data_IF_271555760205
#
_entry.id   IF_271555760205
#
_cell.length_a   1.000
_cell.length_b   1.000
_cell.length_c   1.000
_cell.angle_alpha   90.00
_cell.angle_beta   90.00
_cell.angle_gamma   90.00
#
_symmetry.space_group_name_H-M   'P 1'
#
loop_
_entity.id
_entity.type
_entity.pdbx_description
1 polymer ?
#
# COMPACT_ATOMS: atom_id res chain seq x y z
N UNK A 1 10.35 9.63 -6.15
CA UNK A 1 9.19 10.94 -5.39
C UNK A 1 9.10 10.53 -3.94
N UNK A 2 10.00 10.04 -3.43
CA UNK A 2 9.11 9.13 -1.76
C UNK A 2 10.13 9.75 -0.65
N UNK A 3 11.19 10.79 -0.82
CA UNK A 3 12.21 10.97 0.14
C UNK A 3 11.74 12.35 1.43
N UNK A 4 10.65 13.13 0.31
CA UNK A 4 10.16 14.01 1.30
C UNK A 4 8.91 13.69 1.78
N UNK A 5 7.85 13.15 0.59
CA UNK A 5 6.79 13.03 0.60
C UNK A 5 6.39 11.81 2.00
N UNK A 6 5.84 12.00 3.24
CA UNK A 6 5.71 10.98 4.24
C UNK A 6 4.09 10.69 4.05
N UNK A 7 3.61 9.69 3.46
CA UNK A 7 2.24 9.91 3.66
C UNK A 7 1.66 8.41 5.03
N UNK A 8 0.51 9.34 5.27
CA UNK A 8 -0.18 8.79 6.60
C UNK A 8 -0.24 6.99 5.84
N UNK A 9 0.50 6.00 7.22
CA UNK A 9 0.47 4.37 7.08
C UNK A 9 -0.86 4.26 7.58
N UNK A 10 -1.40 2.94 7.18
CA UNK A 10 -2.54 2.52 7.51
C UNK A 10 -2.24 1.28 8.94
N UNK A 11 -3.72 2.10 9.69
CA UNK A 11 -3.82 1.08 10.94
C UNK A 11 -4.80 0.14 11.00
N UNK A 12 -4.83 -0.04 9.86
CA UNK A 12 -6.61 -1.40 9.46
C UNK A 12 -6.08 -2.63 10.43
N UNK A 13 -4.62 -3.02 10.75
CA UNK A 13 -3.96 -3.92 11.49
C UNK A 13 -4.45 -4.29 12.96
N UNK A 14 -4.30 -2.74 13.10
CA UNK A 14 -4.65 -2.64 15.15
C UNK A 14 -6.20 -2.64 15.70
N UNK A 15 -6.45 -2.10 16.57
CA UNK A 15 -7.95 -2.06 16.92
C UNK A 15 -8.75 -0.90 16.22
N UNK A 16 -8.15 0.30 15.59
CA UNK A 16 -8.74 0.84 14.86
C UNK A 16 -8.09 1.65 13.89
N UNK A 17 -8.80 1.78 12.51
CA UNK A 17 -8.16 2.43 11.47
C UNK A 17 -7.82 3.59 11.61
N UNK A 18 -6.82 4.61 10.87
CA UNK A 18 -6.20 5.70 11.07
C UNK A 18 -7.24 6.55 9.69
N UNK A 19 -7.85 7.53 10.75
CA UNK A 19 -8.76 8.39 9.95
C UNK A 19 -7.88 9.66 8.91
N UNK A 20 -6.75 9.62 8.76
CA UNK A 20 -5.98 10.29 7.58
C UNK A 20 -5.27 9.59 6.32
N UNK A 21 -5.50 7.78 7.01
CA UNK A 21 -5.06 6.83 5.43
C UNK A 21 -5.49 6.97 4.60
N UNK A 22 -5.07 7.32 3.55
CA UNK A 22 -6.00 6.57 2.68
C UNK A 22 -5.86 5.20 2.10
N UNK A 23 -5.29 4.38 2.67
CA UNK A 23 -5.64 3.04 2.68
C UNK A 23 -6.80 2.79 3.01
N UNK A 24 -6.61 2.96 4.52
CA UNK A 24 -7.50 2.83 5.35
C UNK A 24 -9.44 2.84 4.80
N UNK A 25 -8.93 4.49 4.39
CA UNK A 25 -10.50 4.84 3.43
C UNK A 25 -10.40 3.78 2.44
N UNK A 26 -9.42 3.54 1.67
CA UNK A 26 -10.40 2.34 0.47
C UNK A 26 -10.51 1.37 0.80
N UNK A 27 -9.59 0.99 1.85
CA UNK A 27 -10.07 -0.66 2.63
C UNK A 27 -11.36 -0.41 2.60
N UNK A 28 -12.02 0.23 3.90
CA UNK A 28 -13.33 0.65 4.47
C UNK A 28 -14.38 0.65 3.38
N UNK A 29 -14.17 0.88 2.19
CA UNK A 29 -15.28 1.17 1.15
C UNK A 29 -15.85 -0.28 0.61
N UNK A 30 -14.67 -1.55 0.61
CA UNK A 30 -15.28 -2.54 0.38
C UNK A 30 -16.93 -3.05 0.62
N UNK A 31 -17.29 -3.78 -0.07
CA UNK A 31 -19.25 -3.74 0.44
C UNK A 31 -18.97 -4.83 1.78
N UNK A 32 -19.38 -4.52 2.72
CA UNK A 32 -19.62 -5.84 3.38
C UNK A 32 -21.19 -6.59 3.73
N UNK A 33 -21.46 -7.38 3.55
CA UNK A 33 -23.16 -8.04 3.63
C UNK A 33 -23.29 -8.20 5.17
N UNK A 34 -24.39 -7.36 5.55
CA UNK A 34 -25.02 -7.11 6.60
C UNK A 34 -26.65 -7.28 6.74
N UNK A 35 -27.16 -7.24 8.26
CA UNK A 35 -28.53 -8.05 8.36
C UNK A 35 -28.74 -6.59 9.03
N UNK A 36 -29.90 -6.08 8.98
CA UNK A 36 -31.02 -5.01 9.18
C UNK A 36 -32.00 -5.65 10.55
N UNK A 37 -31.57 -5.18 12.27
CA UNK A 37 -32.42 -5.98 12.57
C UNK A 37 -33.64 -5.45 13.10
N UNK A 38 -33.55 -4.61 12.21
CA UNK A 38 -34.70 -3.35 12.55
C UNK A 38 -35.18 -2.35 11.46
N UNK A 39 -36.70 -2.76 11.02
CA UNK A 39 -36.89 -1.67 9.84
C UNK A 39 -36.37 -0.42 9.10
N UNK A 40 -36.00 -0.08 8.31
CA UNK A 40 -35.46 0.96 7.61
C UNK A 40 -36.50 1.65 6.63
N UNK A 41 -37.11 2.61 7.27
CA UNK A 41 -38.61 2.89 6.04
C UNK A 41 -38.26 3.66 4.94
N UNK A 42 -38.55 3.53 3.57
CA UNK A 42 -38.05 4.04 2.79
C UNK A 42 -36.00 3.89 2.04
N UNK A 43 -36.10 2.53 2.82
CA UNK A 43 -34.34 2.25 2.42
C UNK A 43 -34.38 1.05 1.90
N UNK A 44 -35.72 0.06 1.61
CA UNK A 44 -35.57 -1.32 1.66
C UNK A 44 -35.19 -1.78 -0.01
N UNK A 45 -34.84 -1.10 -0.60
CA UNK A 45 -34.15 -1.93 -2.21
C UNK A 45 -32.63 -2.37 -2.06
N UNK A 46 -32.29 -2.69 -1.00
CA UNK A 46 -30.92 -2.24 -0.88
C UNK A 46 -30.11 -3.26 -0.34
N UNK A 47 -30.58 -4.42 0.53
CA UNK A 47 -30.10 -5.50 1.33
C UNK A 47 -30.50 -6.55 0.85
N UNK A 48 -29.25 -7.55 1.39
CA UNK A 48 -29.68 -8.91 1.38
C UNK A 48 -28.43 -9.84 2.82
N UNK A 49 -28.88 -10.57 2.22
CA UNK A 49 -28.55 -11.54 3.97
C UNK A 49 -26.70 -12.07 4.08
N UNK A 50 -26.33 -12.26 5.94
CA UNK A 50 -26.19 -13.06 6.67
C UNK A 50 -24.43 -13.15 6.93
N UNK A 51 -24.26 -14.12 7.79
CA UNK A 51 -23.05 -13.52 9.15
C UNK A 51 -22.07 -15.29 8.81
N UNK A 52 -21.48 -14.91 9.52
CA UNK A 52 -20.20 -16.18 10.78
C UNK A 52 -18.58 -15.90 10.86
N UNK A 53 -18.47 -15.46 12.39
CA UNK A 53 -17.23 -15.42 12.68
C UNK A 53 -16.59 -16.13 14.10
N UNK A 54 -15.86 -16.68 13.80
CA UNK A 54 -14.77 -17.24 14.94
C UNK A 54 -13.44 -17.79 14.66
N UNK A 55 -13.21 -18.27 13.17
CA UNK A 55 -12.01 -18.72 12.27
C UNK A 55 -11.29 -17.97 11.41
N UNK A 56 -11.43 -16.68 11.83
CA UNK A 56 -11.02 -15.63 11.12
C UNK A 56 -9.40 -14.96 10.98
N UNK A 57 -9.19 -15.08 12.33
CA UNK A 57 -7.61 -14.21 12.65
C UNK A 57 -6.42 -15.27 12.46
N UNK A 58 -7.20 -16.52 12.47
CA UNK A 58 -6.10 -17.90 12.67
C UNK A 58 -5.57 -17.82 11.22
N UNK A 59 -6.57 -18.26 10.57
CA UNK A 59 -6.58 -18.24 8.79
C UNK A 59 -5.63 -17.25 8.29
N UNK A 60 -6.00 -15.50 8.39
CA UNK A 60 -5.25 -14.72 8.43
C UNK A 60 -3.64 -14.67 8.61
N UNK A 61 -3.31 -14.83 9.83
CA UNK A 61 -1.95 -15.06 10.16
C UNK A 61 -1.32 -16.39 9.81
N UNK A 62 -1.90 -17.59 9.57
CA UNK A 62 -1.24 -18.55 9.04
C UNK A 62 -0.89 -18.11 7.43
N UNK A 63 -1.93 -17.73 6.75
CA UNK A 63 -1.97 -17.32 5.50
C UNK A 63 -0.82 -16.61 5.10
N UNK A 64 -0.33 -15.50 6.26
CA UNK A 64 1.11 -14.62 5.99
C UNK A 64 2.07 -15.06 6.44
N UNK A 65 2.20 -15.90 7.29
CA UNK A 65 3.37 -16.84 7.64
C UNK A 65 3.49 -17.77 6.67
N UNK A 66 2.85 -17.83 5.67
CA UNK A 66 2.93 -19.31 4.66
C UNK A 66 3.61 -18.50 3.56
N UNK A 67 3.48 -17.34 3.13
CA UNK A 67 3.25 -16.57 2.16
C UNK A 67 4.85 -15.61 2.28
N UNK A 68 4.94 -15.47 3.45
CA UNK A 68 5.95 -14.40 3.85
C UNK A 68 7.61 -14.82 3.28
N UNK A 69 8.24 -16.01 3.45
CA UNK A 69 8.97 -16.53 2.95
C UNK A 69 9.16 -16.19 1.47
N UNK A 70 8.37 -16.45 0.90
CA UNK A 70 7.59 -16.45 -0.39
C UNK A 70 8.40 -14.90 -1.18
N UNK A 71 7.64 -13.97 -0.50
CA UNK A 71 8.03 -12.51 -0.70
C UNK A 71 8.78 -12.29 -0.47
N UNK A 72 9.66 -13.04 0.74
CA UNK A 72 11.06 -12.10 0.95
C UNK A 72 12.12 -12.82 -0.61
N UNK A 73 12.06 -13.82 -0.22
CA UNK A 73 13.04 -14.00 -1.36
C UNK A 73 12.76 -13.65 -2.88
N UNK A 74 11.80 -13.46 -3.17
CA UNK A 74 11.26 -12.67 -4.54
C UNK A 74 11.48 -11.81 -4.83
N UNK A 75 11.49 -10.04 -3.30
CA UNK A 75 12.06 -9.40 -3.33
C UNK A 75 13.33 -8.73 -2.97
N UNK A 76 13.60 -9.95 -2.26
CA UNK A 76 15.55 -9.62 -2.69
C UNK A 76 16.48 -10.60 -3.30
N UNK A 77 15.90 -11.10 -4.48
CA UNK A 77 16.88 -11.75 -5.40
C UNK A 77 16.62 -11.75 -6.81
N UNK A 78 15.51 -10.96 -6.95
CA UNK A 78 14.68 -10.41 -7.97
C UNK A 78 15.46 -9.27 -8.86
N UNK A 79 16.93 -9.13 -9.06
CA UNK A 79 17.29 -8.06 -9.43
C UNK A 79 17.55 -7.44 -11.48
N UNK A 80 16.85 -6.30 -11.62
CA UNK A 80 16.24 -6.18 -12.90
C UNK A 80 15.33 -7.13 -13.88
N UNK A 81 15.19 -8.03 -13.00
CA UNK A 81 13.22 -8.71 -13.16
C UNK A 81 11.86 -8.29 -13.61
N UNK A 82 11.31 -8.75 -14.11
CA UNK A 82 10.41 -8.72 -14.37
C UNK A 82 9.18 -8.62 -13.39
N UNK A 83 8.79 -7.91 -11.87
CA UNK A 83 8.06 -8.52 -10.99
C UNK A 83 6.71 -8.45 -11.08
N UNK A 84 5.71 -7.58 -12.27
CA UNK A 84 4.70 -7.57 -12.67
C UNK A 84 3.53 -8.57 -12.27
N UNK A 85 4.00 -9.83 -12.68
CA UNK A 85 3.16 -11.23 -12.38
C UNK A 85 3.10 -11.15 -11.32
N UNK A 86 4.14 -11.16 -10.32
CA UNK A 86 4.41 -11.37 -8.96
C UNK A 86 3.39 -10.31 -8.12
N UNK A 87 3.87 -8.91 -8.71
CA UNK A 87 3.38 -8.09 -7.90
C UNK A 87 1.74 -7.82 -7.75
N UNK A 88 1.00 -8.43 -8.99
CA UNK A 88 -0.30 -8.75 -9.29
C UNK A 88 -1.21 -9.46 -8.16
N UNK A 89 -0.27 -10.77 -7.56
CA UNK A 89 -0.50 -11.71 -6.95
C UNK A 89 -0.95 -11.61 -5.43
N UNK A 90 -0.15 -10.01 -5.28
CA UNK A 90 -0.01 -9.43 -3.71
C UNK A 90 -1.24 -8.87 -3.18
N UNK A 91 -1.80 -8.91 -1.37
CA UNK A 91 -2.50 -7.68 -1.35
C UNK A 91 -0.97 -6.45 -1.19
N UNK A 92 -2.22 -5.66 -0.77
CA UNK A 92 -0.96 -3.93 -0.64
C UNK A 92 -0.38 -3.97 0.66
N UNK A 93 -0.30 -4.66 1.55
CA UNK A 93 0.53 -4.81 2.34
C UNK A 93 1.61 -5.66 2.19
N UNK A 94 1.46 -6.60 1.54
CA UNK A 94 2.40 -7.87 0.70
C UNK A 94 3.06 -6.88 -0.26
N UNK A 95 2.41 -5.78 -0.77
CA UNK A 95 2.83 -4.92 -2.12
C UNK A 95 4.20 -4.68 -1.25
N UNK A 96 3.72 -3.12 -0.02
CA UNK A 96 4.34 -2.75 0.85
C UNK A 96 5.47 -3.18 1.06
N UNK A 97 5.65 -4.36 1.50
CA UNK A 97 6.50 -5.12 2.21
C UNK A 97 7.70 -5.74 1.32
N UNK A 98 7.22 -6.12 -0.08
CA UNK A 98 7.95 -6.25 -1.26
C UNK A 98 8.72 -5.22 -1.93
N UNK A 99 8.19 -4.32 -2.34
CA UNK A 99 8.55 -2.20 -2.52
C UNK A 99 9.79 -2.09 -1.57
N UNK A 100 9.44 -2.34 -0.33
CA UNK A 100 10.79 -2.68 0.68
C UNK A 100 12.32 -3.34 0.38
N UNK A 101 11.64 -4.57 -0.01
CA UNK A 101 12.76 -5.27 0.40
C UNK A 101 13.46 -4.97 -1.33
N UNK A 102 12.48 -4.84 -2.41
CA UNK A 102 13.26 -3.76 -3.26
C UNK A 102 13.93 -3.13 -3.15
N UNK A 103 13.67 -2.05 -2.46
CA UNK A 103 14.46 -0.93 -2.12
C UNK A 103 15.48 -1.03 -1.56
N UNK A 104 15.98 -2.18 -0.77
CA UNK A 104 16.94 -2.62 -0.33
C UNK A 104 18.10 -3.41 -1.21
N UNK A 105 17.05 -3.97 -1.78
CA UNK A 105 18.22 -4.57 -2.68
C UNK A 105 18.69 -3.59 -3.54
N UNK A 106 18.16 -2.47 -4.51
CA UNK A 106 18.30 -1.40 -5.52
C UNK A 106 19.42 -0.60 -4.94
N UNK A 107 19.36 -0.29 -3.37
CA UNK A 107 20.17 0.12 -3.17
C UNK A 107 21.93 0.13 -2.65
N UNK A 108 21.13 -1.11 -2.48
CA UNK A 108 22.62 -2.17 -1.85
C UNK A 108 23.64 -1.95 -3.07
N UNK A 109 23.01 -2.61 -4.40
CA UNK A 109 23.32 -3.10 -5.71
C UNK A 109 23.49 -1.34 -6.34
N UNK A 110 23.25 -0.47 -6.16
CA UNK A 110 23.45 0.93 -6.46
C UNK A 110 25.08 1.44 -5.45
N UNK A 111 25.20 1.22 -4.62
CA UNK A 111 25.86 1.92 -3.61
C UNK A 111 27.08 0.56 -3.68
N UNK A 112 27.62 -1.24 -4.37
CA UNK A 112 27.72 -1.94 -4.93
C UNK A 112 28.97 -1.24 -5.72
N UNK A 113 28.21 -0.57 -7.24
CA UNK A 113 28.59 -0.13 -8.28
C UNK A 113 29.42 1.31 -7.99
N UNK A 114 29.09 1.79 -7.07
CA UNK A 114 30.05 2.99 -6.77
C UNK A 114 28.69 4.21 -7.41
N UNK A 115 27.86 4.38 -7.82
CA UNK A 115 26.75 4.99 -7.89
C UNK A 115 25.93 5.74 -7.30
N UNK A 116 25.64 4.89 -6.51
CA UNK A 116 25.30 6.03 -4.52
C UNK A 116 26.46 7.64 -4.34
N UNK A 117 27.90 7.06 -4.82
CA UNK A 117 28.28 8.39 -4.77
C UNK A 117 27.93 9.81 -5.36
N UNK A 118 27.46 9.30 -6.59
CA UNK A 118 26.97 10.81 -7.60
C UNK A 118 25.34 11.59 -6.48
N UNK A 119 26.00 12.56 -6.43
CA UNK A 119 24.83 13.53 -5.74
C UNK A 119 23.70 13.67 -7.26
N UNK A 120 22.36 12.93 -7.25
CA UNK A 120 21.15 13.42 -8.05
C UNK A 120 20.49 13.83 -7.58
N UNK A 121 19.93 15.26 -8.37
CA UNK A 121 18.57 16.03 -7.97
C UNK A 121 17.59 14.83 -7.72
N UNK A 122 16.86 15.59 -6.60
CA UNK A 122 15.33 14.53 -5.89
C UNK A 122 14.74 14.78 -7.25
N UNK A 123 13.97 13.35 -7.16
CA UNK A 123 12.93 12.89 -8.10
C UNK A 123 11.56 14.29 -7.66
N UNK A 124 11.54 14.99 -6.57
CA UNK A 124 10.52 15.90 -6.08
C UNK A 124 11.07 17.79 -6.67
N UNK A 125 12.22 17.87 -7.37
CA UNK A 125 12.74 18.79 -7.50
C UNK A 125 12.33 18.58 -9.38
N UNK A 126 12.74 17.72 -9.06
CA UNK A 126 12.52 17.48 -11.25
C UNK A 126 11.09 17.02 -11.47
N UNK A 127 10.23 16.37 -11.07
CA UNK A 127 8.81 16.32 -11.49
C UNK A 127 8.39 17.95 -10.97
N UNK A 128 8.45 18.26 -9.79
CA UNK A 128 7.61 19.85 -9.36
C UNK A 128 8.03 21.03 -10.36
N UNK A 129 8.43 21.51 -11.04
CA UNK A 129 8.63 22.99 -11.91
C UNK A 129 7.25 23.89 -11.00
N UNK A 130 8.74 24.94 -10.30
CA UNK A 130 8.02 25.76 -9.57
C UNK A 130 7.02 26.82 -10.74
N UNK A 131 5.70 26.93 -10.16
CA UNK A 131 4.75 28.02 -11.19
C UNK A 131 5.75 29.40 -11.32
N UNK A 132 6.36 29.48 -11.83
CA UNK A 132 6.37 31.08 -12.17
C UNK A 132 5.20 32.21 -12.08
N UNK A 133 5.58 32.65 -10.89
CA UNK A 133 4.57 34.13 -10.95
C UNK A 133 4.87 35.59 -12.09
N UNK A 134 4.11 34.68 -13.47
CA UNK A 134 4.09 35.75 -14.18
C UNK A 134 3.36 36.80 -14.11
N UNK A 135 4.40 38.25 -13.79
CA UNK A 135 3.55 39.49 -13.49
C UNK A 135 2.66 39.76 -12.75
N UNK A 136 2.82 40.58 -11.91
CA UNK A 136 1.69 40.99 -11.46
C UNK A 136 2.36 42.73 -12.31
N UNK A 137 1.88 43.12 -13.43
CA UNK A 137 1.18 44.37 -14.17
C UNK A 137 0.72 45.28 -13.53
N UNK A 138 1.40 46.22 -13.17
CA UNK A 138 0.49 47.54 -12.46
C UNK A 138 -0.55 48.40 -12.94
#
# INVERSE_FOLDING_TARGET
>A
MSEAYFRVESGALGPEENSLSLDDTLMSHEKLPVRTETAMPRLGAFFLERSRNADISQSLLQTFIGRFRGIMDSSQNAYNEDTSALGARLDEIERGLFQTGQKGLNDFQCWEKGQASQITASNLVQNFKKRKFTGMED
#
